data_IF_522004625007
#
_entry.id   IF_522004625007
#
_cell.length_a   1.000
_cell.length_b   1.000
_cell.length_c   1.000
_cell.angle_alpha   90.00
_cell.angle_beta   90.00
_cell.angle_gamma   90.00
#
_symmetry.space_group_name_H-M   'P 1'
#
loop_
_entity.id
_entity.type
_entity.pdbx_description
1 polymer ?
#
# COMPACT_ATOMS: atom_id res chain seq x y z
N UNK A 1 8.66 16.50 -31.31
CA UNK A 1 7.64 15.85 -30.38
C UNK A 1 7.47 16.07 -29.19
N UNK A 2 8.44 17.02 -28.24
CA UNK A 2 8.57 16.83 -26.73
C UNK A 2 8.12 18.22 -26.11
N UNK A 3 7.68 19.08 -26.67
CA UNK A 3 7.04 20.01 -26.04
C UNK A 3 5.38 20.02 -25.63
N UNK A 4 4.76 19.75 -26.61
CA UNK A 4 3.08 19.93 -26.41
C UNK A 4 3.06 18.22 -25.32
N UNK A 5 3.73 17.16 -25.29
CA UNK A 5 3.02 16.46 -24.62
C UNK A 5 3.93 16.76 -23.20
N UNK A 6 4.69 17.57 -22.90
CA UNK A 6 4.78 18.13 -21.35
C UNK A 6 4.28 18.67 -20.96
N UNK A 7 3.46 19.65 -21.87
CA UNK A 7 2.69 20.53 -20.98
C UNK A 7 0.96 19.90 -21.37
N UNK A 8 0.92 18.68 -21.84
CA UNK A 8 -0.60 18.01 -21.41
C UNK A 8 -0.20 17.60 -20.34
N UNK A 9 0.99 16.63 -20.24
CA UNK A 9 1.46 15.69 -18.82
C UNK A 9 1.47 16.90 -17.45
N UNK A 10 1.79 17.86 -17.46
CA UNK A 10 1.41 18.79 -16.79
C UNK A 10 0.09 19.12 -16.42
N UNK A 11 -0.40 19.48 -17.47
CA UNK A 11 -2.07 20.03 -17.29
C UNK A 11 -2.62 19.18 -16.60
N UNK A 12 -2.54 17.59 -16.75
CA UNK A 12 -3.84 16.63 -16.45
C UNK A 12 -3.21 16.64 -14.74
N UNK A 13 -1.58 16.79 -14.54
CA UNK A 13 -1.57 16.66 -13.27
C UNK A 13 -2.37 18.19 -12.59
N UNK A 14 -1.87 18.94 -13.07
CA UNK A 14 -2.53 20.46 -12.02
C UNK A 14 -4.21 20.34 -11.93
N UNK A 15 -4.98 19.68 -13.02
CA UNK A 15 -6.15 19.08 -13.04
C UNK A 15 -6.77 18.18 -11.68
N UNK A 16 -5.72 16.78 -12.04
CA UNK A 16 -5.61 16.17 -10.52
C UNK A 16 -5.67 16.95 -9.66
N UNK A 17 -4.38 17.66 -8.96
CA UNK A 17 -4.67 18.35 -7.62
C UNK A 17 -5.37 19.15 -7.80
N UNK A 18 -6.29 19.70 -8.57
CA UNK A 18 -7.60 20.67 -8.05
C UNK A 18 -8.56 19.64 -7.61
N UNK A 19 -8.72 18.95 -8.57
CA UNK A 19 -9.89 17.84 -7.93
C UNK A 19 -9.48 17.27 -6.60
N UNK A 20 -8.46 16.71 -6.46
CA UNK A 20 -8.15 16.07 -5.05
C UNK A 20 -8.44 17.19 -3.98
N UNK A 21 -8.32 18.54 -4.28
CA UNK A 21 -8.25 19.68 -3.67
C UNK A 21 -9.64 20.19 -3.03
N UNK A 22 -10.32 19.94 -4.25
CA UNK A 22 -11.98 19.87 -4.10
C UNK A 22 -12.69 18.84 -3.20
N UNK A 23 -12.22 17.42 -3.38
CA UNK A 23 -12.76 16.58 -2.72
C UNK A 23 -12.37 16.67 -1.04
N UNK A 24 -10.86 16.94 -1.01
CA UNK A 24 -10.53 17.78 0.47
C UNK A 24 -11.51 18.60 1.28
N UNK A 25 -11.77 19.31 0.23
CA UNK A 25 -13.09 20.44 0.73
C UNK A 25 -13.85 19.87 1.28
N UNK A 26 -14.55 19.01 0.19
CA UNK A 26 -15.83 18.44 0.31
C UNK A 26 -15.84 17.71 1.69
N UNK A 27 -14.80 16.47 1.58
CA UNK A 27 -14.77 15.20 2.71
C UNK A 27 -14.59 16.30 3.86
N UNK A 28 -14.01 17.58 4.02
CA UNK A 28 -14.08 18.36 5.37
C UNK A 28 -15.06 18.36 5.80
N UNK A 29 -16.11 19.70 5.02
CA UNK A 29 -16.75 20.66 5.21
C UNK A 29 -18.50 19.82 5.13
N UNK A 30 -18.53 18.91 4.35
CA UNK A 30 -19.90 18.50 3.85
C UNK A 30 -20.56 17.81 4.75
N UNK A 31 -21.82 18.23 4.75
CA UNK A 31 -22.59 17.59 6.44
C UNK A 31 -22.15 17.81 7.55
N UNK A 32 -21.44 18.70 8.34
CA UNK A 32 -20.43 19.30 9.41
C UNK A 32 -21.83 19.38 10.64
N UNK A 33 -21.76 17.96 11.58
CA UNK A 33 -23.06 17.90 12.61
C UNK A 33 -22.35 19.28 13.67
N UNK A 34 -23.84 19.80 14.58
CA UNK A 34 -23.56 20.56 15.28
C UNK A 34 -22.34 20.36 16.28
N UNK A 35 -21.61 19.83 16.54
CA UNK A 35 -20.49 19.60 17.24
C UNK A 35 -19.72 19.59 16.07
N UNK A 36 -19.49 20.75 15.14
CA UNK A 36 -18.65 20.75 14.15
C UNK A 36 -16.92 20.55 14.29
N UNK A 37 -16.19 21.00 15.67
CA UNK A 37 -15.11 21.47 15.84
C UNK A 37 -14.68 19.58 16.07
N UNK A 38 -15.08 18.97 16.71
CA UNK A 38 -14.93 17.39 17.17
C UNK A 38 -15.12 17.08 15.92
N UNK A 39 -15.88 16.96 15.09
CA UNK A 39 -16.27 16.53 13.62
C UNK A 39 -14.82 16.71 12.89
N UNK A 40 -14.30 18.12 13.05
CA UNK A 40 -13.37 18.17 11.94
C UNK A 40 -11.60 18.18 12.53
N UNK A 41 -11.95 17.24 13.67
CA UNK A 41 -10.57 17.34 14.54
C UNK A 41 -10.62 15.86 13.60
N UNK A 42 -11.43 15.06 13.57
CA UNK A 42 -11.26 13.53 13.54
C UNK A 42 -11.25 13.47 12.13
N UNK A 43 -12.06 14.39 11.06
CA UNK A 43 -11.74 14.35 9.74
C UNK A 43 -10.36 14.95 8.56
N UNK A 44 -10.10 15.54 9.72
CA UNK A 44 -8.44 16.09 9.43
C UNK A 44 -7.39 15.29 10.05
N UNK A 45 -7.21 14.40 10.99
CA UNK A 45 -6.60 12.97 11.10
C UNK A 45 -7.12 12.10 9.97
N UNK A 46 -7.99 11.49 9.78
CA UNK A 46 -8.78 10.56 8.69
C UNK A 46 -8.25 11.08 7.38
N UNK A 47 -7.75 12.36 7.30
CA UNK A 47 -7.38 12.83 5.81
C UNK A 47 -6.06 12.79 5.75
N UNK A 48 -5.35 12.96 6.52
CA UNK A 48 -3.80 13.08 6.75
C UNK A 48 -3.42 11.07 6.87
N UNK A 49 -3.97 10.29 7.39
CA UNK A 49 -3.94 9.03 7.45
C UNK A 49 -4.02 8.63 6.00
N UNK A 50 -4.97 9.35 5.43
CA UNK A 50 -5.85 8.96 3.95
C UNK A 50 -4.18 9.35 3.07
N UNK A 51 -3.59 10.47 3.23
CA UNK A 51 -2.37 10.77 2.69
C UNK A 51 -1.81 9.88 2.58
N UNK A 52 -0.99 9.89 4.48
CA UNK A 52 -0.01 8.82 4.23
C UNK A 52 0.35 7.50 3.90
N UNK A 53 -1.29 6.72 3.81
CA UNK A 53 -1.10 5.43 3.20
C UNK A 53 -1.52 5.48 2.38
N UNK A 54 -2.47 6.51 1.11
CA UNK A 54 -2.58 6.44 -0.35
C UNK A 54 -1.26 6.72 -1.10
N UNK A 55 0.07 7.40 -0.18
CA UNK A 55 0.88 7.83 -1.16
C UNK A 55 2.19 6.76 -0.79
N UNK A 56 2.15 6.16 0.38
CA UNK A 56 2.72 4.87 0.69
C UNK A 56 2.51 3.45 -0.18
N UNK A 57 1.57 3.40 -0.08
CA UNK A 57 0.22 2.32 -1.24
C UNK A 57 0.57 2.60 -2.91
N UNK A 58 0.88 3.88 -3.01
CA UNK A 58 0.79 4.13 -4.45
C UNK A 58 3.06 4.00 -4.84
N UNK A 59 3.35 4.45 -3.76
CA UNK A 59 4.88 4.90 -4.20
C UNK A 59 5.95 3.08 -3.74
N UNK A 60 5.11 2.48 -2.97
CA UNK A 60 5.65 0.88 -2.89
C UNK A 60 4.85 0.25 -4.22
N UNK A 61 3.85 -0.05 -4.54
CA UNK A 61 3.32 -0.43 -5.35
C UNK A 61 4.32 -0.12 -6.68
N UNK A 62 4.19 1.24 -7.15
CA UNK A 62 4.60 1.68 -8.18
C UNK A 62 6.30 1.10 -8.07
N UNK A 63 7.33 1.12 -7.20
CA UNK A 63 8.90 0.76 -6.85
C UNK A 63 8.60 -0.62 -7.44
N UNK A 64 7.71 -1.38 -6.67
CA UNK A 64 7.57 -3.17 -7.02
C UNK A 64 7.00 -3.61 -8.19
N UNK A 65 6.67 -3.00 -9.15
CA UNK A 65 5.82 -3.17 -10.52
C UNK A 65 7.40 -2.74 -11.40
N UNK A 66 7.98 -1.99 -11.36
CA UNK A 66 9.12 -1.85 -12.05
C UNK A 66 10.42 -2.51 -11.57
N UNK A 67 10.35 -3.18 -10.25
CA UNK A 67 11.20 -4.54 -10.42
C UNK A 67 10.93 -5.41 -10.41
N UNK A 68 9.84 -5.93 -10.71
CA UNK A 68 9.18 -7.00 -11.15
C UNK A 68 8.66 -7.18 -12.65
N UNK A 69 8.91 -6.10 -13.16
CA UNK A 69 8.92 -5.36 -14.84
C UNK A 69 7.18 -6.14 -15.09
N UNK A 70 6.23 -5.73 -14.24
CA UNK A 70 4.99 -6.65 -14.48
C UNK A 70 3.89 -5.35 -13.59
N UNK A 71 3.29 -5.32 -14.57
CA UNK A 71 2.09 -4.17 -14.35
C UNK A 71 0.79 -4.39 -13.40
N UNK A 72 0.72 -5.81 -13.36
CA UNK A 72 -0.53 -6.98 -12.52
C UNK A 72 -0.42 -6.47 -11.03
N UNK A 73 1.40 -6.99 -11.02
CA UNK A 73 1.96 -7.36 -9.28
C UNK A 73 1.86 -6.10 -8.33
N UNK A 74 1.43 -6.52 -7.04
CA UNK A 74 1.08 -5.74 -5.69
C UNK A 74 2.19 -6.51 -4.88
N UNK A 75 3.09 -5.68 -3.94
CA UNK A 75 3.77 -5.97 -2.86
C UNK A 75 2.88 -6.78 -1.94
N UNK A 76 1.86 -6.96 -1.92
CA UNK A 76 1.51 -7.72 -1.11
C UNK A 76 0.99 -9.83 -1.45
N UNK A 77 1.51 -9.58 -2.71
CA UNK A 77 1.57 -10.97 -2.70
C UNK A 77 3.08 -11.46 -2.11
N UNK A 78 4.17 -10.54 -1.63
CA UNK A 78 5.05 -10.90 -1.17
C UNK A 78 4.68 -11.71 0.12
N UNK A 79 3.32 -11.87 0.93
CA UNK A 79 2.66 -12.08 2.00
C UNK A 79 3.11 -11.13 3.35
N UNK A 80 3.17 -9.89 2.65
CA UNK A 80 3.99 -8.55 4.09
C UNK A 80 2.42 -8.44 4.49
N UNK A 81 1.48 -8.45 3.88
CA UNK A 81 -0.11 -8.38 4.67
C UNK A 81 -0.36 -9.36 5.55
N UNK A 82 0.08 -10.83 5.15
CA UNK A 82 -0.42 -12.11 5.92
C UNK A 82 0.57 -12.12 7.03
N UNK A 83 2.01 -11.96 7.34
CA UNK A 83 2.70 -11.32 7.87
C UNK A 83 2.70 -10.23 9.08
N UNK A 84 1.82 -9.77 8.88
CA UNK A 84 1.53 -8.48 9.98
C UNK A 84 0.16 -9.25 10.41
N UNK A 85 -0.78 -9.70 10.16
CA UNK A 85 -2.05 -10.11 10.42
C UNK A 85 -1.28 -11.33 11.63
N UNK A 86 -0.27 -12.62 11.17
CA UNK A 86 -0.07 -13.00 11.86
C UNK A 86 1.11 -12.61 13.20
N UNK A 87 1.81 -11.56 13.06
CA UNK A 87 2.26 -10.72 14.39
C UNK A 87 1.28 -10.41 15.28
N UNK A 88 0.05 -9.69 14.95
CA UNK A 88 -0.75 -9.05 15.75
C UNK A 88 -1.79 -10.57 16.51
N UNK A 89 -1.56 -11.52 15.31
CA UNK A 89 -2.76 -12.85 16.14
C UNK A 89 -1.71 -13.49 16.98
N UNK A 90 -0.88 -13.33 16.93
CA UNK A 90 0.46 -14.55 17.97
C UNK A 90 0.60 -13.50 19.12
N UNK A 91 0.68 -12.40 18.90
CA UNK A 91 0.61 -11.40 20.48
C UNK A 91 -0.98 -11.40 21.28
N UNK A 92 -2.03 -11.06 20.56
CA UNK A 92 -2.94 -12.07 21.17
C UNK A 92 -3.17 -13.25 21.67
N UNK A 93 -2.79 -14.36 20.57
CA UNK A 93 -2.82 -15.74 21.20
C UNK A 93 -1.79 -16.42 22.24
N UNK A 94 -1.01 -15.43 22.59
CA UNK A 94 0.17 -15.59 23.42
C UNK A 94 -0.15 -15.10 24.86
N UNK A 95 -0.55 -13.74 25.08
CA UNK A 95 -0.61 -12.86 26.01
C UNK A 95 -1.87 -12.33 26.38
N UNK A 96 -2.61 -12.50 25.17
CA UNK A 96 -4.00 -12.19 25.55
C UNK A 96 -4.47 -11.11 24.61
N UNK A 97 -5.60 -10.09 25.07
CA UNK A 97 -6.04 -9.01 24.03
C UNK A 97 -5.82 -7.88 25.20
N UNK A 98 -6.04 -8.28 26.12
CA UNK A 98 -5.15 -6.85 27.20
C UNK A 98 -3.84 -6.42 27.56
N UNK A 99 -3.26 -7.05 27.16
CA UNK A 99 -1.36 -7.09 27.10
C UNK A 99 -1.68 -5.97 25.58
N UNK A 100 -2.17 -6.26 24.26
CA UNK A 100 -2.06 -5.66 23.06
C UNK A 100 -2.77 -4.25 23.36
N UNK A 101 -3.43 -3.88 24.22
CA UNK A 101 -4.29 -2.46 24.81
C UNK A 101 -3.53 -2.25 25.72
N UNK A 102 -2.51 -2.83 26.79
CA UNK A 102 -1.40 -2.25 27.49
C UNK A 102 -0.13 -1.82 27.01
N UNK A 103 0.37 -2.37 26.07
CA UNK A 103 1.76 -2.20 25.39
C UNK A 103 1.73 -0.96 24.95
N UNK A 104 2.95 -0.13 24.61
CA UNK A 104 3.10 0.92 24.25
C UNK A 104 2.67 1.22 22.34
N UNK A 105 1.71 1.20 22.14
CA UNK A 105 1.37 0.95 20.41
C UNK A 105 2.55 1.30 19.75
N UNK A 106 2.91 2.37 19.91
CA UNK A 106 4.23 2.96 19.09
C UNK A 106 5.22 1.80 19.17
N UNK A 107 5.73 1.15 20.46
CA UNK A 107 6.77 0.03 20.74
C UNK A 107 5.53 -1.42 19.58
N UNK A 108 4.98 -1.15 19.61
CA UNK A 108 4.27 -2.33 19.03
C UNK A 108 4.39 -2.29 17.07
N UNK A 109 3.97 -1.15 16.96
CA UNK A 109 4.70 -0.14 15.66
C UNK A 109 5.69 -0.68 15.27
N UNK A 110 6.85 -0.33 15.84
CA UNK A 110 8.16 -0.39 15.24
C UNK A 110 8.63 -2.40 15.39
N UNK A 111 8.29 -2.78 16.36
CA UNK A 111 8.48 -4.11 16.51
C UNK A 111 7.65 -4.86 15.35
N UNK A 112 6.74 -4.40 15.07
CA UNK A 112 5.54 -5.29 14.12
C UNK A 112 6.49 -5.05 12.04
N UNK A 113 6.72 -3.45 12.56
CA UNK A 113 7.69 -2.84 11.25
C UNK A 113 8.97 -3.74 11.31
N UNK A 114 9.68 -3.35 11.94
CA UNK A 114 11.30 -4.35 12.26
C UNK A 114 11.12 -5.62 12.03
N UNK A 115 10.14 -6.56 12.34
CA UNK A 115 9.91 -7.77 11.74
C UNK A 115 9.48 -8.12 10.45
N UNK A 116 8.53 -7.31 9.73
CA UNK A 116 7.71 -7.14 8.25
C UNK A 116 8.86 -6.50 7.45
N UNK A 117 9.94 -5.78 7.93
CA UNK A 117 11.28 -5.30 6.89
C UNK A 117 12.05 -6.40 6.95
N UNK A 118 12.92 -6.98 8.10
CA UNK A 118 13.50 -8.06 8.34
C UNK A 118 12.95 -9.60 7.36
N UNK A 119 11.88 -9.22 7.13
CA UNK A 119 10.93 -10.45 6.85
C UNK A 119 11.09 -10.43 5.14
N UNK A 120 11.49 -9.03 4.96
CA UNK A 120 11.24 -8.87 3.63
C UNK A 120 12.92 -8.79 3.10
N UNK A 121 13.37 -8.48 3.71
CA UNK A 121 15.40 -8.84 3.88
C UNK A 121 15.69 -10.28 3.76
N UNK A 122 15.23 -10.85 4.35
CA UNK A 122 15.54 -12.38 4.76
C UNK A 122 14.91 -12.97 3.42
N UNK A 123 13.66 -12.99 2.80
CA UNK A 123 13.02 -13.53 1.84
C UNK A 123 13.87 -12.89 0.44
N UNK A 124 14.58 -11.71 0.66
CA UNK A 124 15.39 -11.44 -0.58
C UNK A 124 16.79 -11.69 -0.63
N UNK A 125 17.48 -12.02 0.83
CA UNK A 125 18.54 -12.92 0.93
C UNK A 125 18.41 -14.24 0.11
N UNK A 126 17.72 -15.27 0.71
CA UNK A 126 17.77 -16.67 0.15
C UNK A 126 16.91 -16.47 -1.16
N UNK A 127 16.11 -15.90 -1.74
CA UNK A 127 15.68 -15.74 -3.29
C UNK A 127 17.08 -15.12 -4.13
N UNK A 128 18.11 -14.15 -4.08
CA UNK A 128 18.55 -13.56 -4.86
C UNK A 128 19.88 -14.31 -4.74
N UNK A 129 20.60 -15.35 -3.57
CA UNK A 129 21.54 -16.06 -3.31
C UNK A 129 22.26 -17.24 -4.31
N UNK A 130 21.20 -17.03 -5.27
CA UNK A 130 20.89 -18.38 -6.49
C UNK A 130 20.83 -17.03 -7.93
N UNK A 131 21.58 -17.41 -8.58
CA UNK A 131 21.88 -16.71 -10.15
C UNK A 131 20.67 -16.74 -11.26
N UNK A 132 20.22 -17.62 -10.74
CA UNK A 132 18.68 -17.64 -11.74
C UNK A 132 17.92 -17.21 -11.12
N UNK A 133 17.19 -15.64 -11.24
CA UNK A 133 16.18 -14.53 -10.85
C UNK A 133 15.51 -15.23 -11.38
N UNK A 134 14.44 -15.74 -11.42
CA UNK A 134 13.03 -15.50 -11.67
C UNK A 134 12.17 -14.74 -10.71
N UNK A 135 11.37 -13.69 -11.35
CA UNK A 135 10.42 -12.80 -10.19
C UNK A 135 9.21 -14.14 -10.69
N UNK A 136 8.90 -15.23 -11.33
CA UNK A 136 8.28 -16.06 -11.06
C UNK A 136 8.67 -16.63 -9.92
N UNK A 137 9.65 -17.23 -9.27
CA UNK A 137 10.15 -17.73 -7.92
C UNK A 137 9.85 -16.72 -6.87
N UNK A 138 10.25 -15.74 -7.12
CA UNK A 138 9.99 -14.38 -6.05
C UNK A 138 8.23 -14.71 -5.52
N UNK A 139 7.66 -14.52 -6.37
CA UNK A 139 5.70 -14.54 -6.27
C UNK A 139 5.72 -16.25 -5.96
N UNK A 140 5.87 -17.19 -6.26
CA UNK A 140 5.89 -18.63 -5.74
C UNK A 140 6.49 -18.36 -4.42
N UNK A 141 7.47 -18.15 -3.50
CA UNK A 141 7.83 -17.52 -2.46
C UNK A 141 7.12 -17.20 -1.66
N UNK A 142 6.46 -15.63 -2.13
CA UNK A 142 5.69 -15.21 -1.54
C UNK A 142 4.20 -15.46 -1.22
N UNK A 143 3.56 -16.07 -2.08
CA UNK A 143 2.86 -17.40 -2.11
C UNK A 143 2.72 -18.22 -1.35
N UNK A 144 3.76 -18.81 -1.24
CA UNK A 144 3.81 -19.99 -0.05
C UNK A 144 4.19 -19.39 1.29
N UNK A 145 4.85 -18.28 1.28
CA UNK A 145 4.95 -17.38 2.29
C UNK A 145 3.76 -16.93 3.23
N UNK A 146 2.90 -16.61 2.19
CA UNK A 146 1.41 -16.06 2.52
C UNK A 146 0.26 -16.70 3.28
N UNK A 147 0.47 -17.73 2.22
CA UNK A 147 -0.74 -18.83 2.55
C UNK A 147 -0.50 -19.67 3.96
N UNK A 148 0.92 -19.88 4.03
CA UNK A 148 1.77 -20.29 5.56
C UNK A 148 0.98 -19.29 6.55
N UNK A 149 2.04 -18.14 6.20
CA UNK A 149 0.78 -17.18 7.76
C UNK A 149 -0.69 -16.83 7.71
N UNK A 150 -0.94 -16.49 6.55
CA UNK A 150 -2.74 -17.26 7.01
C UNK A 150 -3.19 -18.83 7.53
N UNK A 151 -2.49 -20.07 7.36
CA UNK A 151 -2.52 -20.85 8.20
C UNK A 151 -1.97 -20.83 9.63
N UNK A 152 -0.93 -20.08 10.10
CA UNK A 152 -0.58 -20.21 11.06
C UNK A 152 -2.06 -19.01 12.09
N UNK A 153 -2.04 -17.87 11.26
CA UNK A 153 -3.28 -17.24 11.90
C UNK A 153 -5.00 -17.55 12.42
N UNK A 154 -4.61 -18.13 11.12
CA UNK A 154 -6.32 -19.15 11.77
C UNK A 154 -5.95 -19.94 12.68
N UNK A 155 -5.18 -20.91 12.63
CA UNK A 155 -4.92 -21.98 13.83
C UNK A 155 -5.00 -21.32 14.89
N UNK A 156 -4.42 -20.69 15.31
CA UNK A 156 -4.33 -19.22 16.26
C UNK A 156 -5.53 -18.81 16.47
N UNK A 157 -6.45 -17.91 15.54
CA UNK A 157 -7.52 -17.87 15.57
C UNK A 157 -8.75 -18.80 16.02
N UNK A 158 -8.37 -19.68 15.94
CA UNK A 158 -9.84 -21.01 16.35
C UNK A 158 -9.19 -21.65 17.92
N UNK A 159 -8.20 -21.19 18.06
CA UNK A 159 -7.87 -21.47 19.40
C UNK A 159 -7.84 -20.55 20.56
N UNK A 160 -8.21 -19.02 20.30
CA UNK A 160 -8.55 -18.15 21.10
C UNK A 160 -10.09 -17.78 21.50
N UNK A 161 -10.28 -17.57 22.70
CA UNK A 161 -11.71 -16.94 23.24
C UNK A 161 -12.60 -16.00 22.15
N UNK A 162 -13.57 -16.67 21.99
CA UNK A 162 -14.55 -15.84 21.25
C UNK A 162 -14.42 -14.36 20.98
N UNK A 163 -14.47 -13.54 21.86
CA UNK A 163 -14.24 -11.87 22.65
C UNK A 163 -12.85 -11.91 21.79
N UNK A 164 -11.35 -12.52 21.79
CA UNK A 164 -10.35 -11.97 21.31
C UNK A 164 -10.27 -12.26 19.81
N UNK A 165 -10.79 -13.25 19.69
CA UNK A 165 -11.08 -13.72 17.99
C UNK A 165 -11.59 -12.16 17.59
N UNK A 166 -12.54 -12.23 18.28
CA UNK A 166 -13.39 -10.81 17.32
C UNK A 166 -12.36 -9.50 16.96
N UNK A 167 -11.46 -9.34 17.83
CA UNK A 167 -10.49 -8.36 17.99
C UNK A 167 -9.54 -8.50 16.77
N UNK A 168 -9.06 -10.27 16.44
CA UNK A 168 -8.27 -10.22 15.52
C UNK A 168 -8.80 -9.90 14.41
N UNK A 169 -10.63 -10.70 14.08
CA UNK A 169 -10.84 -9.69 13.26
C UNK A 169 -10.77 -8.38 12.98
N UNK A 170 -10.74 -7.70 13.44
CA UNK A 170 -11.18 -5.96 13.35
C UNK A 170 -9.78 -5.68 13.19
N UNK A 171 -8.95 -6.45 13.86
CA UNK A 171 -7.26 -5.76 12.90
C UNK A 171 -7.27 -6.39 11.76
N UNK A 172 -8.03 -7.64 11.22
CA UNK A 172 -7.64 -7.70 9.78
C UNK A 172 -9.07 -6.83 8.71
N UNK A 173 -9.12 -6.23 8.89
CA UNK A 173 -9.98 -4.87 8.60
C UNK A 173 -9.68 -3.45 8.34
N UNK A 174 -8.57 -3.05 7.09
CA UNK A 174 -8.58 -2.21 7.88
C UNK A 174 -9.12 -0.66 7.46
N UNK A 175 -9.05 0.15 8.86
CA UNK A 175 -10.30 1.18 9.08
C UNK A 175 -9.45 2.93 9.29
N UNK A 176 -10.10 3.86 8.62
CA UNK A 176 -9.77 4.92 9.06
C UNK A 176 -10.11 5.90 9.93
N UNK A 177 -11.17 4.93 10.92
CA UNK A 177 -12.78 5.67 12.12
C UNK A 177 -11.54 5.55 13.21
N UNK A 178 -10.63 4.76 13.41
CA UNK A 178 -9.82 4.96 14.61
C UNK A 178 -8.09 4.99 14.36
N UNK A 179 -8.00 6.09 14.35
CA UNK A 179 -6.04 6.39 14.27
C UNK A 179 -5.77 6.89 15.30
N UNK A 180 -4.92 6.13 15.49
CA UNK A 180 -4.04 6.25 16.71
C UNK A 180 -2.84 7.86 16.27
N UNK A 181 -2.85 8.66 17.04
CA UNK A 181 -2.46 10.04 16.45
C UNK A 181 -1.00 9.87 16.32
N UNK A 182 -0.58 9.00 17.49
CA UNK A 182 1.14 8.61 18.16
C UNK A 182 1.46 7.80 16.80
N UNK A 183 0.99 7.20 16.28
CA UNK A 183 1.16 5.53 15.09
C UNK A 183 1.25 6.72 13.98
N UNK A 184 0.15 8.14 13.54
CA UNK A 184 -0.26 8.60 12.55
C UNK A 184 1.12 9.50 12.23
N UNK A 185 1.31 10.08 13.71
CA UNK A 185 2.56 11.17 13.45
C UNK A 185 4.10 10.49 12.82
N UNK A 186 4.24 9.33 13.28
CA UNK A 186 5.57 8.34 13.48
C UNK A 186 5.36 7.93 12.08
N UNK A 187 4.23 7.25 11.46
CA UNK A 187 4.23 6.65 10.36
C UNK A 187 3.87 8.09 8.67
N UNK A 188 3.60 9.13 9.40
CA UNK A 188 4.72 10.25 8.41
C UNK A 188 5.68 10.99 8.40
N UNK A 189 6.46 10.72 9.82
CA UNK A 189 8.02 10.65 9.63
C UNK A 189 8.87 9.54 8.81
N UNK A 190 8.04 8.53 8.89
CA UNK A 190 8.39 7.28 8.25
C UNK A 190 8.39 7.32 6.23
N UNK A 191 7.13 7.73 6.24
CA UNK A 191 7.24 7.77 5.16
C UNK A 191 7.87 9.25 4.24
N UNK A 192 7.94 10.24 5.11
CA UNK A 192 8.69 11.47 4.40
C UNK A 192 10.50 10.83 4.11
N UNK A 193 10.85 10.13 5.18
CA UNK A 193 12.06 9.63 5.34
C UNK A 193 12.23 8.63 4.12
N UNK A 194 11.61 8.20 4.54
CA UNK A 194 11.50 7.10 3.14
C UNK A 194 11.08 7.57 1.45
N UNK A 195 10.49 7.92 1.70
CA UNK A 195 10.18 8.52 0.60
C UNK A 195 11.52 9.86 -0.31
N UNK A 196 12.29 10.39 1.05
CA UNK A 196 13.55 11.28 0.41
C UNK A 196 14.47 10.38 -0.15
N UNK A 197 14.70 9.42 0.59
CA UNK A 197 15.50 8.21 0.70
C UNK A 197 15.14 7.83 -1.23
N UNK A 198 13.98 7.05 -1.14
CA UNK A 198 13.78 6.64 -2.72
C UNK A 198 14.20 8.19 -3.32
N UNK A 199 14.32 9.20 -3.72
CA UNK A 199 14.41 10.15 -4.70
C UNK A 199 15.57 9.63 -4.99
N UNK A 200 16.99 9.33 -4.72
CA UNK A 200 18.07 9.23 -4.71
C UNK A 200 18.05 8.07 -6.29
N UNK A 201 17.03 7.49 -6.48
CA UNK A 201 16.89 6.21 -6.94
C UNK A 201 16.11 6.53 -8.26
N UNK A 202 15.11 7.55 -8.33
CA UNK A 202 14.19 7.43 -9.03
C UNK A 202 14.61 7.74 -10.88
N UNK A 203 16.03 8.36 -10.96
CA UNK A 203 16.65 8.17 -11.93
C UNK A 203 16.58 6.87 -12.76
N UNK A 204 16.63 6.04 -12.16
CA UNK A 204 16.51 4.33 -12.50
C UNK A 204 15.52 4.07 -12.89
N UNK A 205 14.41 4.37 -12.35
CA UNK A 205 12.83 3.88 -12.26
C UNK A 205 12.90 3.64 -13.82
N UNK A 206 12.91 4.27 -14.70
CA UNK A 206 12.41 4.75 -16.27
C UNK A 206 13.58 3.85 -17.23
N UNK A 207 14.63 3.18 -16.59
CA UNK A 207 15.54 2.27 -17.03
C UNK A 207 15.33 0.65 -16.18
N UNK A 208 14.92 0.78 -15.48
CA UNK A 208 14.36 -0.41 -14.67
C UNK A 208 12.97 -1.03 -15.39
N UNK A 209 12.01 -0.36 -15.70
CA UNK A 209 10.91 -0.34 -16.30
C UNK A 209 11.31 -1.22 -17.90
N UNK A 210 12.52 -1.05 -18.35
CA UNK A 210 13.13 -1.54 -19.68
C UNK A 210 12.94 -2.97 -19.70
N UNK A 211 13.09 -3.48 -18.15
CA UNK A 211 13.58 -5.08 -17.68
C UNK A 211 14.94 -5.31 -17.26
N UNK A 212 15.05 -6.75 -16.76
CA UNK A 212 16.50 -6.54 -15.87
C UNK A 212 17.57 -7.22 -17.03
N UNK A 213 17.73 -7.63 -18.27
CA UNK A 213 18.16 -7.26 -19.04
C UNK A 213 19.05 -6.31 -19.66
N UNK A 214 18.15 -5.31 -19.96
CA UNK A 214 18.04 -4.17 -20.54
C UNK A 214 18.49 -3.25 -19.71
N UNK A 215 18.41 -3.22 -18.56
CA UNK A 215 19.08 -2.27 -17.49
C UNK A 215 20.37 -2.61 -17.15
N UNK A 216 20.84 -3.88 -16.58
CA UNK A 216 22.15 -4.51 -16.28
C UNK A 216 22.54 -3.68 -17.94
N UNK A 217 22.68 -4.16 -19.32
CA UNK A 217 23.37 -3.97 -20.29
C UNK A 217 23.23 -1.76 -20.05
N UNK A 218 22.76 -1.41 -19.70
CA UNK A 218 23.13 0.19 -19.76
C UNK A 218 23.77 0.50 -18.59
N UNK A 219 24.54 -0.79 -17.60
CA UNK A 219 25.13 -0.10 -16.85
C UNK A 219 24.22 -0.34 -15.41
N UNK A 220 23.38 -0.59 -15.04
CA UNK A 220 22.49 -0.43 -14.10
C UNK A 220 22.96 -1.57 -12.91
N UNK A 221 23.25 -0.74 -12.00
CA UNK A 221 23.75 -2.16 -10.72
C UNK A 221 22.23 -3.05 -10.51
N UNK A 222 21.59 -3.29 -11.08
CA UNK A 222 20.09 -4.45 -10.81
C UNK A 222 19.87 -4.58 -9.77
N UNK A 223 21.12 -5.39 -9.05
CA UNK A 223 20.76 -6.59 -7.94
C UNK A 223 20.89 -5.39 -6.58
N UNK A 224 21.76 -5.03 -6.28
CA UNK A 224 21.93 -3.95 -5.34
C UNK A 224 21.04 -2.87 -5.16
N UNK A 225 20.69 -2.30 -6.71
CA UNK A 225 19.01 -1.42 -6.55
C UNK A 225 18.03 -2.31 -6.77
N UNK A 226 17.24 -3.62 -6.83
CA UNK A 226 16.61 -3.99 -6.20
C UNK A 226 16.10 -4.47 -4.84
N UNK A 227 17.65 -4.74 -4.54
CA UNK A 227 17.37 -4.90 -3.04
C UNK A 227 17.22 -3.59 -1.83
N UNK A 228 17.54 -2.73 -2.48
CA UNK A 228 17.16 -1.39 -1.88
C UNK A 228 16.21 -0.57 -1.87
N UNK A 229 15.56 -1.13 -3.13
CA UNK A 229 13.98 -0.45 -3.25
C UNK A 229 13.20 -1.65 -2.77
N UNK A 230 13.21 -2.97 -2.75
CA UNK A 230 12.64 -3.89 -1.87
C UNK A 230 12.33 -3.41 -0.50
N UNK A 231 13.24 -3.01 -0.09
CA UNK A 231 13.32 -2.12 1.77
C UNK A 231 12.60 -0.96 1.62
N UNK A 232 12.60 -0.24 0.89
CA UNK A 232 11.54 0.73 0.67
C UNK A 232 10.43 0.44 0.24
N UNK A 233 10.46 -0.71 -0.57
CA UNK A 233 8.76 -1.01 -0.43
C UNK A 233 8.40 -1.62 0.60
N UNK A 234 9.27 -2.34 1.40
CA UNK A 234 8.84 -3.11 2.27
C UNK A 234 8.46 -2.34 3.47
N UNK A 235 9.21 -1.08 4.18
CA UNK A 235 9.19 0.11 4.86
C UNK A 235 7.32 0.43 4.79
N UNK A 236 7.31 0.64 3.33
CA UNK A 236 6.10 1.41 2.98
C UNK A 236 4.96 1.12 3.26
N UNK A 237 4.92 -0.12 2.73
CA UNK A 237 4.13 -1.35 3.14
C UNK A 237 3.50 -1.09 4.81
N UNK A 238 4.72 -1.54 5.29
CA UNK A 238 4.80 -1.94 6.45
C UNK A 238 3.84 -0.65 7.14
N UNK A 239 4.17 0.62 7.12
CA UNK A 239 3.56 2.00 7.72
C UNK A 239 2.53 1.92 6.69
N UNK A 240 2.19 1.80 6.49
CA UNK A 240 0.59 1.94 5.31
C UNK A 240 -0.46 0.91 6.52
N UNK A 241 0.17 -0.53 6.19
CA UNK A 241 -0.87 -1.24 6.67
C UNK A 241 -0.24 -1.82 8.60
N UNK A 242 0.57 -0.83 9.29
CA UNK A 242 0.28 -0.90 10.73
C UNK A 242 -0.42 0.57 10.97
N UNK A 243 -0.57 1.53 10.15
CA UNK A 243 -1.46 2.75 10.70
C UNK A 243 -2.86 2.41 10.66
N UNK A 244 -2.99 1.39 9.46
CA UNK A 244 -4.93 1.55 8.80
C UNK A 244 -5.31 0.34 8.93
N UNK A 245 -4.24 -0.83 8.76
CA UNK A 245 -4.73 -2.26 8.14
C UNK A 245 -4.38 -2.35 6.49
N UNK A 246 -4.17 -4.06 6.47
CA UNK A 246 -4.42 -4.01 5.00
C UNK A 246 -5.12 -4.05 4.19
N UNK A 247 -4.42 -3.17 2.66
CA UNK A 247 -5.20 -2.88 1.63
C UNK A 247 -4.78 -3.21 0.46
N UNK A 248 -4.90 -5.00 0.37
CA UNK A 248 -4.11 -5.85 -0.67
C UNK A 248 -4.57 -4.84 -2.30
N UNK A 249 -5.79 -4.72 -2.54
CA UNK A 249 -6.07 -4.77 -3.90
C UNK A 249 -5.94 -2.83 -3.86
N UNK A 250 -5.52 -2.19 -3.20
CA UNK A 250 -5.57 -0.06 -3.81
C UNK A 250 -4.36 -0.05 -4.40
N UNK A 251 -3.35 -0.79 -4.50
CA UNK A 251 -2.21 -0.65 -5.34
C UNK A 251 -2.19 -1.25 -6.55
N UNK A 252 -2.77 -1.96 -6.60
CA UNK A 252 -3.18 -2.27 -8.27
C UNK A 252 -4.28 -1.46 -8.96
N UNK A 253 -5.03 -1.02 -8.47
CA UNK A 253 -6.54 -0.18 -8.61
C UNK A 253 -6.21 1.10 -8.63
N UNK A 254 -4.97 1.69 -8.52
CA UNK A 254 -4.56 2.82 -8.11
C UNK A 254 -3.25 3.26 -9.32
N UNK A 255 -2.59 2.22 -9.97
CA UNK A 255 -1.68 2.17 -10.50
C UNK A 255 -2.42 1.93 -11.57
N UNK A 256 -3.18 1.32 -12.07
CA UNK A 256 -3.56 1.16 -13.30
C UNK A 256 -4.22 2.62 -13.68
N UNK A 257 -5.47 2.79 -13.10
CA UNK A 257 -6.10 3.92 -13.17
C UNK A 257 -4.80 4.96 -13.27
N UNK A 258 -3.66 5.03 -12.90
CA UNK A 258 -2.33 5.91 -13.31
C UNK A 258 -2.09 5.77 -14.99
N UNK A 259 -1.60 4.67 -15.24
CA UNK A 259 -1.35 4.23 -16.65
C UNK A 259 -2.22 5.24 -17.36
N UNK A 260 -3.96 4.57 -16.99
CA UNK A 260 -4.87 4.87 -17.87
C UNK A 260 -5.24 6.45 -17.94
N UNK A 261 -5.09 7.20 -17.12
CA UNK A 261 -5.32 8.49 -16.97
C UNK A 261 -3.99 9.26 -17.71
N UNK A 262 -2.42 9.30 -17.30
CA UNK A 262 -1.50 10.07 -17.97
C UNK A 262 -0.87 9.40 -18.40
N UNK A 263 -0.51 10.27 -20.13
CA UNK A 263 -0.38 10.17 -20.92
C UNK A 263 1.21 9.85 -21.45
N UNK A 264 2.15 9.41 -20.01
CA UNK A 264 3.03 9.39 -20.05
C UNK A 264 3.79 7.93 -19.43
N UNK A 265 5.00 7.26 -19.42
CA UNK A 265 5.60 6.67 -18.71
C UNK A 265 6.55 7.27 -17.79
N UNK A 266 7.05 8.06 -18.29
CA UNK A 266 8.54 8.93 -17.23
C UNK A 266 7.77 9.21 -15.24
N UNK A 267 8.16 8.20 -15.00
CA UNK A 267 8.29 7.56 -13.60
C UNK A 267 8.18 9.10 -12.56
N UNK A 268 8.75 10.02 -12.82
CA UNK A 268 8.71 11.58 -11.98
C UNK A 268 7.46 11.99 -12.09
N UNK A 269 6.81 12.15 -13.36
CA UNK A 269 5.39 12.37 -13.74
C UNK A 269 4.27 11.29 -12.54
N UNK A 270 4.72 9.84 -13.47
CA UNK A 270 3.52 9.03 -12.91
C UNK A 270 3.92 9.08 -11.13
N UNK A 271 4.38 9.30 -10.66
CA UNK A 271 4.80 8.93 -8.79
C UNK A 271 3.83 9.82 -8.41
N UNK A 272 4.24 11.24 -8.69
CA UNK A 272 2.80 11.88 -8.06
C UNK A 272 1.89 12.07 -8.64
N UNK A 273 1.42 11.98 -9.84
CA UNK A 273 -0.06 11.28 -9.79
C UNK A 273 -0.32 10.00 -9.29
N UNK A 274 0.05 8.85 -9.24
CA UNK A 274 -0.18 8.03 -8.38
C UNK A 274 -0.43 7.72 -6.93
N UNK A 275 0.17 9.01 -6.22
CA UNK A 275 -0.56 9.52 -4.98
C UNK A 275 -1.50 10.14 -4.99
N UNK A 276 -1.35 11.19 -6.04
CA UNK A 276 -2.83 12.17 -5.75
C UNK A 276 -4.81 10.78 -6.21
N UNK A 277 -4.10 10.15 -7.20
CA UNK A 277 -5.36 9.26 -7.31
C UNK A 277 -5.58 7.94 -6.65
N UNK A 278 -4.41 7.90 -5.69
CA UNK A 278 -4.61 7.17 -4.33
C UNK A 278 -5.34 7.73 -3.40
N UNK A 279 -5.48 9.18 -3.18
CA UNK A 279 -5.53 9.81 -2.13
C UNK A 279 -6.81 10.21 -3.22
N UNK A 280 -7.67 10.35 -4.29
CA UNK A 280 -8.67 10.35 -4.55
C UNK A 280 -9.13 9.46 -4.16
N UNK A 281 -8.80 8.06 -4.86
CA UNK A 281 -9.87 7.28 -4.51
C UNK A 281 -9.92 6.21 -3.02
N UNK A 282 -9.50 6.80 -2.06
CA UNK A 282 -9.45 6.71 -0.58
C UNK A 282 -10.02 7.83 0.16
N UNK A 283 -10.46 8.85 -0.52
CA UNK A 283 -11.55 9.69 -0.09
C UNK A 283 -12.84 10.15 -0.62
N UNK A 284 -13.24 9.47 -1.92
CA UNK A 284 -13.96 8.88 -2.28
C UNK A 284 -14.55 7.39 -2.21
N UNK A 285 -13.83 6.66 -1.51
CA UNK A 285 -14.11 5.23 -0.61
C UNK A 285 -14.52 5.77 0.52
N UNK A 286 -13.73 6.44 1.40
CA UNK A 286 -14.40 6.90 2.98
C UNK A 286 -15.69 7.46 2.83
N UNK A 287 -16.12 8.68 1.80
CA UNK A 287 -17.27 9.27 1.90
C UNK A 287 -18.64 8.24 1.41
N UNK A 288 -18.13 7.07 0.47
CA UNK A 288 -19.07 6.33 0.30
C UNK A 288 -19.27 5.38 1.52
N UNK A 289 -18.48 5.47 1.79
CA UNK A 289 -18.73 4.36 3.59
C UNK A 289 -19.35 5.16 4.42
N UNK A 290 -18.92 6.52 4.79
CA UNK A 290 -19.55 7.23 5.66
C UNK A 290 -20.90 7.69 5.53
N UNK A 291 -21.59 8.42 3.76
CA UNK A 291 -22.52 8.46 3.84
C UNK A 291 -23.54 7.52 3.01
N UNK A 292 -22.98 6.72 2.21
CA UNK A 292 -24.00 6.16 1.84
C UNK A 292 -24.49 4.69 3.01
N UNK A 293 -23.41 3.86 2.97
CA UNK A 293 -23.23 2.95 3.87
C UNK A 293 -23.51 3.15 5.34
N UNK A 294 -23.14 4.33 5.83
CA UNK A 294 -23.58 4.95 7.36
C UNK A 294 -22.66 4.33 8.46
N UNK A 295 -21.32 3.63 7.55
CA UNK A 295 -20.36 2.51 8.07
C UNK A 295 -21.03 1.19 8.58
N UNK A 296 -21.86 0.74 7.85
CA UNK A 296 -21.95 -0.96 8.08
C UNK A 296 -20.97 -1.49 7.17
N UNK A 297 -20.07 -0.76 6.54
CA UNK A 297 -19.21 -1.48 5.76
C UNK A 297 -17.72 -0.64 6.20
N UNK A 298 -16.95 -1.30 6.07
CA UNK A 298 -15.19 -0.84 5.89
C UNK A 298 -14.63 -0.09 4.20
N UNK A 299 -13.71 0.60 3.98
CA UNK A 299 -12.86 0.84 3.15
C UNK A 299 -12.42 -0.42 2.73
N UNK A 300 -11.92 -0.95 3.46
CA UNK A 300 -11.06 -2.15 2.79
C UNK A 300 -11.80 -3.20 2.40
N UNK A 301 -12.77 -3.45 2.37
CA UNK A 301 -14.19 -4.33 1.89
C UNK A 301 -14.31 -3.60 0.44
N UNK A 302 -14.86 -2.24 0.27
CA UNK A 302 -14.76 -1.92 -0.98
C UNK A 302 -14.38 -1.60 -1.73
N UNK A 303 -12.75 -1.40 -1.76
CA UNK A 303 -11.38 -1.02 -2.30
C UNK A 303 -11.49 -3.23 -2.90
N UNK A 304 -11.35 -4.02 -1.63
CA UNK A 304 -10.86 -5.00 -2.38
C UNK A 304 -12.01 -5.64 -3.01
N UNK A 305 -13.17 -5.57 -3.01
CA UNK A 305 -14.32 -5.54 -4.15
C UNK A 305 -13.80 -5.34 -5.34
N UNK A 306 -13.96 -3.79 -5.49
CA UNK A 306 -14.23 -2.74 -6.92
C UNK A 306 -12.51 -3.38 -7.60
N UNK A 307 -11.06 -3.32 -6.87
CA UNK A 307 -9.61 -3.79 -7.27
C UNK A 307 -9.85 -5.32 -7.19
N UNK A 308 -10.77 -6.10 -6.92
CA UNK A 308 -10.68 -7.59 -7.18
C UNK A 308 -11.72 -7.91 -8.59
N UNK A 309 -12.53 -7.18 -9.23
CA UNK A 309 -13.39 -7.26 -10.11
C UNK A 309 -12.39 -6.33 -11.39
N UNK A 310 -11.90 -5.41 -11.36
CA UNK A 310 -11.06 -4.75 -11.81
C UNK A 310 -9.66 -6.32 -12.46
N UNK A 311 -9.69 -6.38 -11.46
CA UNK A 311 -7.96 -7.21 -11.71
C UNK A 311 -8.63 -8.19 -12.86
N UNK A 312 -9.88 -9.44 -11.92
CA UNK A 312 -10.09 -9.71 -13.17
C UNK A 312 -10.62 -9.67 -14.92
N UNK A 313 -11.12 -7.95 -14.47
CA UNK A 313 -11.35 -7.51 -15.85
C UNK A 313 -10.00 -7.32 -16.54
N UNK A 314 -9.10 -6.70 -15.95
CA UNK A 314 -7.70 -6.48 -16.67
C UNK A 314 -7.14 -8.34 -17.23
N UNK A 315 -6.98 -9.19 -16.71
CA UNK A 315 -6.45 -10.79 -16.63
C UNK A 315 -7.42 -11.06 -18.19
N UNK A 316 -8.72 -10.65 -17.98
CA UNK A 316 -9.26 -11.31 -19.43
C UNK A 316 -9.60 -10.52 -20.70
N UNK A 317 -8.98 -9.05 -20.54
CA UNK A 317 -8.76 -8.06 -21.28
C UNK A 317 -7.15 -8.53 -22.32
N UNK A 318 -6.20 -8.65 -21.07
CA UNK A 318 -4.52 -8.96 -21.92
C UNK A 318 -4.67 -10.16 -22.28
N UNK A 319 -5.29 -11.40 -21.98
CA UNK A 319 -5.36 -13.00 -22.42
C UNK A 319 -5.90 -12.51 -23.97
N UNK A 320 -6.87 -11.74 -24.69
CA UNK A 320 -7.45 -11.39 -25.79
C UNK A 320 -6.28 -10.84 -26.85
N UNK A 321 -5.25 -10.65 -26.12
CA UNK A 321 -3.68 -10.14 -27.43
C UNK A 321 -2.76 -10.97 -27.31
N UNK A 322 -3.28 -12.15 -27.04
CA UNK A 322 -2.28 -12.89 -27.01
C UNK A 322 -2.92 -14.00 -28.19
N UNK A 323 -4.54 -14.22 -28.28
CA UNK A 323 -4.98 -14.67 -29.68
C UNK A 323 -5.05 -13.92 -31.23
#
# INVERSE_FOLDING_TARGET
>A
MNSQSGAKCGQKLASLGLLVLFAVVAFLFYQLPNRWEYALHHRVLNLIAIAVTGAAIALATMIFQVIANNRILTPSILGLDSLYLLIQTLIIFMFGFTTLMSVNQTLLFLVSTSIMVGFALLLYYFLFRRESQNIFFLLLVGIVFGTFFQSMTTFMEVLIDPNEFQVAQDIGVASFNRINQDILWLALVMLVATMLWSLRYWRYFDVLALGREQAINLGVPYQSLAKILLVIVAILISVATALVGPLTFLGLLVMNLTFEFMPTYKHKILIPAAMLISMMTLILGQTLVARVFTFNTTLSIIINFVGGVYFIYLLLRTSKKWQ
#
